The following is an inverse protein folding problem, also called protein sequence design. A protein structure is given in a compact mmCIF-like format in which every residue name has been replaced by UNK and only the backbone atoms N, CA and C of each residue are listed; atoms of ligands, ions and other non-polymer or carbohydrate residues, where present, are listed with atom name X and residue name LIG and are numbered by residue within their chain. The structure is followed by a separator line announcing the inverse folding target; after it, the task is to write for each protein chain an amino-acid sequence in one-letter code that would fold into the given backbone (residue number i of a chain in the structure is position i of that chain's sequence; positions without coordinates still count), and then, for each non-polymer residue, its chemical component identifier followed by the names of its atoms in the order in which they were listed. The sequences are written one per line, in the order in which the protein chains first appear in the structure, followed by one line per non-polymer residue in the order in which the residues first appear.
data_IF_250994143999
#
_entry.id   IF_250994143999
#
_cell.length_a   1.000
_cell.length_b   1.000
_cell.length_c   1.000
_cell.angle_alpha   90.00
_cell.angle_beta   90.00
_cell.angle_gamma   90.00
#
_symmetry.space_group_name_H-M   'P 1'
#
loop_
_entity.id
_entity.type
_entity.pdbx_description
1 polymer ?
#
# COMPACT_ATOMS: atom_id res chain seq x y z
N UNK A 1 -11.85 -13.40 -16.87
CA UNK A 1 -11.64 -12.15 -16.01
C UNK A 1 -10.63 -12.18 -16.02
N UNK A 2 -9.82 -10.98 -16.60
CA UNK A 2 -8.49 -10.67 -16.82
C UNK A 2 -8.06 -10.32 -15.03
N UNK A 3 -6.90 -11.43 -15.40
CA UNK A 3 -5.98 -11.72 -13.78
C UNK A 3 -5.24 -9.71 -14.48
N UNK A 4 -5.53 -9.27 -13.23
CA UNK A 4 -4.95 -8.02 -13.00
C UNK A 4 -3.56 -8.66 -12.69
N UNK A 5 -2.34 -8.37 -13.57
CA UNK A 5 -1.31 -8.08 -13.06
C UNK A 5 -0.99 -6.91 -12.68
N UNK A 6 -0.63 -7.26 -11.24
CA UNK A 6 0.37 -5.55 -10.59
C UNK A 6 1.77 -5.49 -11.73
N UNK A 7 1.95 -3.97 -12.17
CA UNK A 7 2.70 -4.05 -12.87
C UNK A 7 4.14 -3.15 -11.97
N UNK A 8 3.75 -2.32 -11.26
CA UNK A 8 4.78 -2.25 -10.22
C UNK A 8 4.28 -2.44 -8.54
N UNK A 9 4.74 -3.91 -8.12
CA UNK A 9 4.33 -4.03 -6.69
C UNK A 9 5.18 -2.99 -5.98
N UNK A 10 4.76 -2.51 -4.57
CA UNK A 10 3.71 -3.11 -3.99
C UNK A 10 2.08 -2.70 -4.66
N UNK A 11 1.39 -4.00 -4.23
CA UNK A 11 -0.04 -3.39 -4.96
C UNK A 11 -0.84 -3.97 -3.74
N UNK A 12 -2.13 -2.75 -3.80
CA UNK A 12 -3.37 -3.15 -2.82
C UNK A 12 -4.68 -4.32 -4.08
N UNK A 13 -4.75 -5.37 -3.69
CA UNK A 13 -5.90 -5.88 -4.06
C UNK A 13 -7.24 -6.44 -3.68
N UNK A 14 -8.37 -6.38 -4.24
CA UNK A 14 -9.55 -6.63 -3.54
C UNK A 14 -10.01 -7.65 -4.32
N UNK A 15 -10.04 -8.68 -3.24
CA UNK A 15 -10.98 -10.26 -3.69
C UNK A 15 -12.25 -10.46 -3.45
N UNK A 16 -13.44 -10.34 -4.06
CA UNK A 16 -14.89 -10.12 -4.09
C UNK A 16 -15.41 -11.93 -4.86
N UNK A 17 -15.45 -12.62 -3.78
CA UNK A 17 -16.80 -13.95 -4.25
C UNK A 17 -18.02 -13.45 -3.76
N UNK A 18 -18.41 -13.06 -5.17
CA UNK A 18 -20.35 -12.86 -6.00
C UNK A 18 -20.95 -13.64 -5.62
N UNK A 19 -20.95 -14.66 -5.23
CA UNK A 19 -22.01 -16.03 -4.74
C UNK A 19 -22.02 -16.68 -3.25
N UNK A 20 -20.99 -15.69 -2.74
CA UNK A 20 -20.88 -15.54 -0.87
C UNK A 20 -21.28 -14.33 -0.81
N UNK A 21 -21.21 -13.40 -1.58
CA UNK A 21 -21.02 -11.61 -1.18
C UNK A 21 -20.66 -11.20 0.08
N UNK A 22 -19.03 -11.66 -0.56
CA UNK A 22 -18.03 -11.07 0.97
C UNK A 22 -16.66 -11.03 0.07
N UNK A 23 -16.04 -9.96 0.16
CA UNK A 23 -14.87 -9.72 -0.03
C UNK A 23 -13.55 -9.55 0.72
N UNK A 24 -12.04 -9.67 0.33
CA UNK A 24 -11.10 -9.06 1.09
C UNK A 24 -9.91 -8.61 0.60
N UNK A 25 -8.96 -8.13 1.51
CA UNK A 25 -8.28 -6.84 0.97
C UNK A 25 -6.87 -7.54 1.27
N UNK A 26 -5.98 -7.83 0.42
CA UNK A 26 -4.35 -8.38 0.21
C UNK A 26 -3.19 -6.96 -0.53
N UNK A 27 -2.83 -7.21 0.34
CA UNK A 27 -1.34 -6.34 -0.06
C UNK A 27 -0.09 -7.78 -0.61
N UNK A 28 0.22 -7.30 -1.97
CA UNK A 28 1.30 -7.66 -2.66
C UNK A 28 2.69 -7.25 -2.56
N UNK A 29 3.55 -7.80 -1.98
CA UNK A 29 4.60 -7.25 -1.63
C UNK A 29 5.73 -7.53 -3.06
N UNK A 30 6.87 -6.93 -3.42
CA UNK A 30 8.10 -7.02 -4.14
C UNK A 30 8.63 -8.09 -4.60
N UNK A 31 8.43 -9.10 -3.29
CA UNK A 31 8.32 -10.50 -3.26
C UNK A 31 7.86 -11.53 -4.02
N UNK A 32 6.05 -10.54 -4.16
CA UNK A 32 5.25 -11.39 -4.54
C UNK A 32 4.39 -11.97 -3.14
N UNK A 33 4.41 -11.74 -1.87
CA UNK A 33 3.62 -12.34 -1.14
C UNK A 33 2.51 -11.55 -1.02
N UNK A 34 1.42 -12.13 -0.64
CA UNK A 34 0.43 -11.48 -0.55
C UNK A 34 -0.16 -11.74 1.16
N UNK A 35 -0.21 -10.29 1.93
CA UNK A 35 -0.59 -9.90 2.85
C UNK A 35 -1.90 -9.37 3.00
N UNK A 36 -2.75 -10.56 3.98
CA UNK A 36 -4.08 -9.82 4.49
C UNK A 36 -4.17 -8.33 4.56
N UNK A 37 -4.89 -7.65 4.51
CA UNK A 37 -5.23 -6.37 5.27
C UNK A 37 -6.37 -6.10 5.84
N UNK A 38 -6.66 -6.28 7.10
CA UNK A 38 -8.09 -5.96 7.44
C UNK A 38 -9.11 -4.91 6.45
N UNK A 39 -10.11 -4.70 6.41
CA UNK A 39 -10.99 -3.78 5.57
C UNK A 39 -10.88 -2.48 6.69
N UNK A 40 -11.29 -2.73 7.89
CA UNK A 40 -11.20 -1.53 8.98
C UNK A 40 -10.13 -0.94 9.03
N UNK A 41 -8.52 -1.22 8.92
CA UNK A 41 -7.36 -0.88 8.67
C UNK A 41 -7.09 -0.14 7.27
N UNK A 42 -7.80 -0.43 6.49
CA UNK A 42 -7.82 0.30 5.15
C UNK A 42 -8.95 2.02 5.59
N UNK A 43 -10.19 1.04 6.07
CA UNK A 43 -11.41 2.56 6.31
C UNK A 43 -10.45 3.48 7.18
N UNK A 44 -9.79 3.22 8.03
CA UNK A 44 -9.18 3.99 9.00
C UNK A 44 -7.84 4.98 8.33
N UNK A 45 -7.24 4.11 7.70
CA UNK A 45 -6.20 4.84 6.31
C UNK A 45 -6.71 5.46 5.79
N UNK A 46 -8.08 5.35 4.93
CA UNK A 46 -8.55 6.43 4.30
C UNK A 46 -9.09 7.43 4.76
N UNK A 47 -9.96 7.31 5.73
CA UNK A 47 -10.34 8.66 6.53
C UNK A 47 -9.38 10.05 6.96
N UNK A 48 -8.15 9.14 7.43
CA UNK A 48 -6.38 10.11 7.77
C UNK A 48 -6.34 10.67 6.35
N UNK A 49 -6.22 10.40 6.13
CA UNK A 49 -5.73 10.84 4.33
C UNK A 49 -6.86 11.80 3.93
N UNK A 50 -7.56 11.44 3.81
CA UNK A 50 -9.03 12.18 3.28
C UNK A 50 -8.89 13.29 4.35
N UNK A 51 -8.79 13.47 5.49
CA UNK A 51 -8.89 14.60 6.56
C UNK A 51 -7.78 15.71 6.32
N UNK A 52 -6.21 14.82 5.65
CA UNK A 52 -5.06 15.77 5.50
C UNK A 52 -5.25 16.27 4.00
N UNK A 53 -5.70 15.39 3.53
CA UNK A 53 -6.01 16.41 1.74
C UNK A 53 -7.49 17.39 2.08
N UNK A 54 -8.13 17.19 2.95
CA UNK A 54 -8.92 18.56 3.11
C UNK A 54 -8.21 20.22 3.51
N UNK A 55 -7.21 19.19 4.17
CA UNK A 55 -6.52 20.63 5.24
C UNK A 55 -5.16 20.65 4.08
N UNK A 56 -5.33 20.71 2.83
CA UNK A 56 -4.14 20.47 1.63
C UNK A 56 -2.75 20.31 1.89
N UNK A 57 -2.72 18.90 2.35
CA UNK A 57 -1.26 18.16 2.47
C UNK A 57 -1.19 17.60 1.38
N UNK A 58 -0.30 17.52 0.76
CA UNK A 58 0.27 16.43 -0.07
C UNK A 58 0.83 15.56 0.05
N UNK A 59 1.02 14.08 -0.74
CA UNK A 59 0.93 13.18 -0.39
C UNK A 59 2.99 13.75 -0.64
N UNK A 60 3.71 12.62 -0.20
CA UNK A 60 5.44 12.05 0.11
C UNK A 60 6.00 11.59 -1.51
N UNK A 61 6.67 12.27 -2.07
CA UNK A 61 7.53 11.46 -3.16
C UNK A 61 8.98 11.17 -2.69
N UNK A 62 9.13 10.15 -3.45
CA UNK A 62 11.31 9.93 -3.94
C UNK A 62 11.60 10.30 -2.36
N UNK A 63 12.27 10.88 -2.34
CA UNK A 63 13.28 10.68 -0.73
C UNK A 63 12.21 11.14 0.09
N UNK A 64 11.30 12.02 0.07
CA UNK A 64 10.50 12.24 1.55
C UNK A 64 9.82 10.80 1.49
N UNK A 65 9.44 9.62 1.04
CA UNK A 65 8.76 8.52 1.76
C UNK A 65 9.76 8.19 2.89
N UNK A 66 10.96 7.94 1.76
CA UNK A 66 12.39 7.03 3.23
C UNK A 66 12.34 7.91 4.02
N UNK A 67 12.69 9.07 3.99
CA UNK A 67 12.97 10.43 5.33
C UNK A 67 11.52 9.94 6.41
N UNK A 68 10.33 9.67 5.61
CA UNK A 68 9.07 9.38 6.83
C UNK A 68 9.13 8.20 7.36
N UNK A 69 9.35 7.40 6.43
CA UNK A 69 10.15 5.60 7.05
C UNK A 69 10.80 5.68 8.30
N UNK A 70 11.65 6.64 7.66
CA UNK A 70 13.03 6.39 8.51
C UNK A 70 12.64 6.96 10.12
N UNK A 71 12.27 8.78 9.96
CA UNK A 71 12.39 8.92 11.14
C UNK A 71 10.86 8.77 12.36
N UNK A 72 9.60 8.60 11.41
CA UNK A 72 8.62 8.07 11.98
C UNK A 72 8.20 6.61 12.27
N UNK A 73 8.66 5.93 11.29
CA UNK A 73 8.57 3.90 11.61
C UNK A 73 9.64 3.51 12.34
N UNK A 74 10.77 4.38 12.15
CA UNK A 74 12.83 3.78 12.34
C UNK A 74 12.89 2.62 11.45
N UNK A 75 12.50 2.61 10.14
CA UNK A 75 12.67 1.55 8.92
C UNK A 75 14.49 2.15 8.50
N UNK A 76 14.82 1.09 8.12
CA UNK A 76 15.95 1.69 7.50
C UNK A 76 15.73 1.59 5.75
N UNK A 77 16.30 2.53 4.83
CA UNK A 77 15.80 2.16 3.91
C UNK A 77 16.88 0.93 3.08
N UNK A 78 16.09 0.12 2.34
CA UNK A 78 16.77 -1.09 1.67
C UNK A 78 17.64 -0.65 0.20
N UNK A 79 19.54 -0.48 0.12
CA UNK A 79 19.92 -0.32 -0.27
C UNK A 79 19.58 -1.22 -1.52
N UNK A 80 19.30 -0.09 -3.06
CA UNK A 80 18.72 -0.69 -4.07
C UNK A 80 20.26 -0.68 -4.55
N UNK A 81 21.23 -2.77 -4.99
CA UNK A 81 22.14 -2.84 -5.36
C UNK A 81 21.69 -2.28 -6.95
N UNK A 82 22.49 -1.14 -7.82
CA UNK A 82 22.62 -0.28 -8.67
C UNK A 82 22.85 -1.57 -9.38
N UNK A 83 22.08 -2.34 -10.45
CA UNK A 83 22.85 -3.20 -11.36
C UNK A 83 23.00 -2.24 -12.43
N UNK A 84 24.57 -2.17 -12.36
CA UNK A 84 25.63 -2.07 -13.55
C UNK A 84 25.38 -2.88 -14.80
#
# INVERSE_FOLDING_TARGET
MSEFKCENPPCLHVVVDWSKKFFAVFLETAEGDYIYVPWSEVEKAYAKVSELIRKRFREAKDREIDFLAMEYLGAEPIEEESEE
#
